data_IF_655409293693
#
_entry.id   IF_655409293693
#
_cell.length_a   1.000
_cell.length_b   1.000
_cell.length_c   1.000
_cell.angle_alpha   90.00
_cell.angle_beta   90.00
_cell.angle_gamma   90.00
#
_symmetry.space_group_name_H-M   'P 1'
#
loop_
_entity.id
_entity.type
_entity.pdbx_description
1 polymer ?
#
# COMPACT_ATOMS: atom_id res chain seq x y z
N UNK A 1 23.22 12.84 -12.12
CA UNK A 1 24.40 12.30 -11.41
C UNK A 1 24.75 13.23 -9.98
N UNK A 2 24.14 14.38 -9.57
CA UNK A 2 24.74 14.97 -8.51
C UNK A 2 24.41 14.12 -7.45
N UNK A 3 23.08 13.51 -7.12
CA UNK A 3 22.04 12.80 -6.45
C UNK A 3 23.00 11.56 -5.94
N UNK A 4 23.36 10.93 -7.04
CA UNK A 4 24.56 9.26 -6.88
C UNK A 4 25.81 9.43 -5.85
N UNK A 5 26.42 10.74 -7.05
CA UNK A 5 27.47 11.04 -6.20
C UNK A 5 27.68 11.25 -4.34
N UNK A 6 26.86 12.38 -4.26
CA UNK A 6 26.14 12.87 -2.89
C UNK A 6 26.31 11.36 -1.78
N UNK A 7 25.55 10.51 -2.40
CA UNK A 7 24.91 8.71 -1.61
C UNK A 7 26.46 8.20 -1.43
N UNK A 8 27.23 7.87 -2.68
CA UNK A 8 28.01 7.59 -2.88
C UNK A 8 29.38 7.82 -2.04
N UNK A 9 29.73 9.44 -1.58
CA UNK A 9 30.27 10.26 -0.66
C UNK A 9 29.85 10.11 0.38
N UNK A 10 28.91 9.80 0.84
CA UNK A 10 28.20 9.35 2.06
C UNK A 10 28.65 8.27 2.63
N UNK A 11 28.68 7.02 1.97
CA UNK A 11 28.70 6.07 2.03
C UNK A 11 30.48 5.51 2.12
N UNK A 12 31.18 6.38 1.63
CA UNK A 12 33.30 5.83 1.38
C UNK A 12 33.56 5.46 2.80
N UNK A 13 33.00 6.12 4.02
CA UNK A 13 33.70 5.95 5.53
C UNK A 13 32.73 4.31 5.91
N UNK A 14 31.63 3.76 5.00
CA UNK A 14 31.00 2.93 5.67
C UNK A 14 30.55 3.16 7.16
N UNK A 15 29.04 4.29 7.52
CA UNK A 15 28.69 4.61 8.24
C UNK A 15 27.62 3.39 8.89
N UNK A 16 27.58 2.76 10.28
CA UNK A 16 26.43 1.76 10.74
C UNK A 16 25.16 3.06 10.86
N UNK A 17 24.75 3.89 10.26
CA UNK A 17 23.90 5.17 10.23
C UNK A 17 23.91 5.62 9.03
N UNK A 18 23.07 5.81 8.45
CA UNK A 18 23.02 6.93 6.91
C UNK A 18 21.75 7.52 7.01
N UNK A 19 21.69 9.32 6.97
CA UNK A 19 20.51 9.36 6.96
C UNK A 19 20.38 9.80 5.31
N UNK A 20 19.55 9.84 4.82
CA UNK A 20 19.10 10.06 2.96
C UNK A 20 17.63 10.72 3.02
N UNK A 21 17.83 12.36 2.30
CA UNK A 21 16.33 13.17 2.11
C UNK A 21 16.26 13.00 0.69
N UNK A 22 15.17 12.38 0.39
CA UNK A 22 14.25 12.27 -0.75
C UNK A 22 15.68 11.56 -1.62
N UNK A 23 15.90 10.44 -1.73
CA UNK A 23 17.06 9.62 -2.13
C UNK A 23 17.06 9.60 -3.55
N UNK A 24 15.57 9.39 -4.37
CA UNK A 24 15.19 9.01 -5.63
C UNK A 24 15.22 10.09 -6.21
N UNK A 25 14.54 11.06 -5.89
CA UNK A 25 14.35 12.70 -6.46
C UNK A 25 14.99 12.69 -7.06
N UNK A 26 14.41 13.45 -8.70
CA UNK A 26 14.62 13.34 -9.74
C UNK A 26 15.47 12.77 -10.82
N UNK A 27 15.59 11.23 -10.16
CA UNK A 27 16.10 10.48 -10.97
C UNK A 27 15.23 9.90 -12.12
N UNK A 28 15.99 9.16 -13.05
CA UNK A 28 14.99 8.36 -14.19
C UNK A 28 14.68 7.09 -13.23
N UNK A 29 13.66 6.91 -13.72
CA UNK A 29 13.16 5.26 -13.33
C UNK A 29 14.09 4.33 -13.08
N UNK A 30 15.40 4.01 -13.98
CA UNK A 30 16.22 2.95 -13.82
C UNK A 30 16.91 3.08 -13.10
N UNK A 31 17.85 4.47 -13.01
CA UNK A 31 18.80 4.99 -11.94
C UNK A 31 18.13 5.00 -10.87
N UNK A 32 16.79 5.31 -10.30
CA UNK A 32 15.87 5.00 -9.28
C UNK A 32 15.90 3.67 -8.61
N UNK A 33 15.53 2.46 -9.82
CA UNK A 33 15.63 0.98 -9.42
C UNK A 33 17.08 1.12 -9.05
N UNK A 34 17.95 1.32 -9.78
CA UNK A 34 19.55 0.72 -8.87
C UNK A 34 19.70 1.22 -8.18
N UNK A 35 19.34 2.61 -7.54
CA UNK A 35 20.14 3.45 -6.13
C UNK A 35 19.41 2.45 -5.26
N UNK A 36 18.17 1.85 -5.32
CA UNK A 36 16.93 1.19 -4.16
C UNK A 36 17.60 0.02 -4.26
N UNK A 37 18.13 -1.39 -5.59
CA UNK A 37 19.15 -2.24 -5.16
C UNK A 37 20.43 -2.03 -4.41
N UNK A 38 20.84 -0.79 -4.31
CA UNK A 38 22.32 -0.28 -4.26
C UNK A 38 21.90 -0.34 -2.44
N UNK A 39 20.59 0.93 -1.92
CA UNK A 39 20.67 0.84 -0.68
C UNK A 39 19.91 -0.43 0.25
N UNK A 40 19.51 -1.43 -0.77
CA UNK A 40 18.83 -2.44 -0.35
C UNK A 40 19.80 -3.55 0.11
N UNK A 41 21.36 -3.87 -0.78
CA UNK A 41 22.56 -4.36 -0.68
C UNK A 41 22.81 -3.69 0.40
N UNK A 42 23.43 -2.56 0.70
CA UNK A 42 24.10 -2.07 1.76
C UNK A 42 23.36 -2.41 2.77
N UNK A 43 22.39 -2.09 3.47
CA UNK A 43 21.40 -2.60 4.49
C UNK A 43 21.66 -3.97 5.05
N UNK A 44 21.37 -5.11 4.13
CA UNK A 44 21.64 -6.14 4.20
C UNK A 44 22.87 -6.82 4.38
N UNK A 45 23.70 -6.47 3.23
CA UNK A 45 24.88 -7.05 3.55
C UNK A 45 25.99 -6.31 4.53
N UNK A 46 26.17 -5.09 4.63
CA UNK A 46 27.01 -4.34 5.79
C UNK A 46 26.43 -4.14 7.03
N UNK A 47 24.91 -4.22 7.09
CA UNK A 47 24.45 -4.45 8.68
C UNK A 47 24.10 -2.36 8.81
N UNK A 48 24.35 -1.79 7.97
CA UNK A 48 23.92 -0.91 8.00
C UNK A 48 22.29 -0.11 8.14
N UNK A 49 21.92 0.63 8.89
CA UNK A 49 21.11 1.63 9.06
C UNK A 49 20.83 2.31 8.26
N UNK A 50 20.16 2.83 7.44
CA UNK A 50 19.37 3.85 6.75
C UNK A 50 18.37 4.35 7.11
N UNK A 51 17.96 5.78 7.77
CA UNK A 51 17.34 6.24 7.46
C UNK A 51 16.61 7.37 6.38
N UNK A 52 15.38 7.25 5.75
CA UNK A 52 15.21 8.02 4.66
C UNK A 52 14.06 8.50 4.51
N UNK A 53 13.97 9.71 3.63
CA UNK A 53 12.45 10.19 3.65
C UNK A 53 12.07 10.30 2.09
N UNK A 54 10.75 9.86 2.05
CA UNK A 54 10.51 10.15 1.05
C UNK A 54 8.92 10.24 0.66
N UNK A 55 8.48 10.74 -0.14
CA UNK A 55 6.83 10.90 -0.32
C UNK A 55 6.55 9.80 -1.36
N UNK A 56 7.40 8.96 -2.14
CA UNK A 56 6.87 7.87 -2.86
C UNK A 56 6.47 6.85 -1.64
N UNK A 57 5.19 5.91 -1.49
CA UNK A 57 4.77 5.23 -0.64
C UNK A 57 5.55 3.88 -1.25
N UNK A 58 5.28 3.52 -2.88
CA UNK A 58 6.22 2.13 -3.60
C UNK A 58 7.06 1.85 -3.50
N UNK A 59 8.40 3.33 -3.08
CA UNK A 59 9.28 3.25 -2.64
C UNK A 59 9.78 2.82 -1.00
N UNK A 60 9.15 3.45 -0.32
CA UNK A 60 8.60 3.34 1.32
C UNK A 60 8.08 1.58 1.53
N UNK A 61 7.34 0.92 0.79
CA UNK A 61 6.70 -0.37 0.65
C UNK A 61 7.88 -1.19 0.16
N UNK A 62 8.90 -0.79 -0.82
CA UNK A 62 9.95 -2.14 -1.26
C UNK A 62 11.38 -1.73 -0.35
N UNK A 63 11.56 -0.90 0.12
CA UNK A 63 13.00 -0.60 1.26
C UNK A 63 12.92 -0.49 2.53
N UNK A 64 11.58 -0.13 3.22
CA UNK A 64 12.10 0.29 4.61
C UNK A 64 11.15 -1.06 5.25
N UNK A 65 11.97 -1.66 6.06
CA UNK A 65 11.35 -2.68 7.68
C UNK A 65 10.51 -2.03 8.25
N UNK A 66 10.65 -0.69 8.31
CA UNK A 66 9.86 0.30 8.83
C UNK A 66 9.33 1.79 8.53
N UNK A 67 8.22 2.11 8.60
CA UNK A 67 7.58 3.60 7.94
C UNK A 67 6.98 4.13 8.97
N UNK A 68 7.47 5.46 9.07
CA UNK A 68 6.32 5.97 10.30
C UNK A 68 5.68 7.39 9.17
N UNK A 69 4.49 7.66 9.38
CA UNK A 69 4.13 9.02 8.66
C UNK A 69 3.84 10.10 9.74
N UNK A 70 4.36 10.77 9.46
CA UNK A 70 4.54 12.39 9.91
C UNK A 70 3.58 13.28 8.76
N UNK A 71 2.42 13.85 9.66
CA UNK A 71 1.99 15.61 8.89
C UNK A 71 1.50 16.38 10.42
N UNK A 72 2.22 17.40 9.59
CA UNK A 72 1.91 18.68 10.54
C UNK A 72 2.88 18.74 11.62
N UNK A 73 4.45 18.13 12.04
CA UNK A 73 5.17 17.82 12.37
C UNK A 73 4.60 16.47 14.00
N UNK A 74 3.56 16.22 13.42
CA UNK A 74 3.18 15.11 14.67
C UNK A 74 3.08 13.64 13.38
N UNK A 75 3.11 12.58 14.55
CA UNK A 75 3.75 11.10 14.20
C UNK A 75 1.90 10.65 14.28
N UNK A 76 1.89 10.13 12.91
CA UNK A 76 0.55 9.36 12.96
C UNK A 76 0.47 7.92 12.97
N UNK A 77 1.16 7.59 12.31
CA UNK A 77 1.39 6.10 12.75
C UNK A 77 3.44 5.43 12.15
N UNK A 78 3.31 4.28 12.71
CA UNK A 78 4.35 3.36 13.03
C UNK A 78 4.43 2.13 13.03
N UNK A 79 5.00 1.78 11.87
CA UNK A 79 4.91 -0.03 11.48
C UNK A 79 5.37 -0.72 10.47
N UNK A 80 5.52 -1.46 10.31
CA UNK A 80 6.48 -2.17 9.15
C UNK A 80 4.61 -1.78 7.64
N UNK A 81 5.33 -1.93 6.93
CA UNK A 81 4.89 -1.67 5.45
C UNK A 81 3.56 -2.72 5.43
N UNK A 82 3.52 -3.67 6.18
CA UNK A 82 2.22 -4.77 6.37
C UNK A 82 1.72 -4.45 7.56
N UNK A 83 1.95 -3.73 8.18
CA UNK A 83 1.46 -3.57 9.67
C UNK A 83 0.61 -2.29 9.23
N UNK A 84 1.05 -1.24 8.21
CA UNK A 84 0.37 0.04 7.85
C UNK A 84 -0.71 -0.48 7.25
N UNK A 85 -0.75 -1.36 5.95
CA UNK A 85 -1.49 -1.49 5.33
C UNK A 85 -2.98 -2.44 5.92
N UNK A 86 -2.53 -2.96 7.28
CA UNK A 86 -3.90 -3.55 8.05
C UNK A 86 -4.59 -2.83 8.33
N UNK A 87 -3.66 -1.92 8.76
CA UNK A 87 -4.68 -0.82 9.74
C UNK A 87 -5.34 0.24 8.85
N UNK A 88 -4.55 0.74 7.42
CA UNK A 88 -5.37 1.71 7.10
C UNK A 88 -6.78 1.43 5.97
N UNK A 89 -6.29 0.45 5.86
CA UNK A 89 -7.55 -0.08 4.54
C UNK A 89 -7.46 -1.67 4.71
N UNK A 90 -9.05 -2.30 4.80
CA UNK A 90 -9.12 -3.48 4.42
C UNK A 90 -8.99 -4.22 3.36
N UNK A 91 -8.80 -5.63 3.15
CA UNK A 91 -8.59 -6.07 1.71
C UNK A 91 -9.28 -5.88 0.47
N UNK A 92 -8.80 -5.00 -0.28
CA UNK A 92 -9.53 -4.70 -1.76
C UNK A 92 -9.30 -5.90 -2.70
N UNK A 93 -10.44 -6.23 -3.08
CA UNK A 93 -10.87 -7.36 -4.01
C UNK A 93 -11.33 -6.11 -5.36
N UNK A 94 -11.06 -6.96 -6.52
CA UNK A 94 -11.39 -6.21 -7.18
C UNK A 94 -11.93 -7.09 -8.27
N UNK A 95 -13.37 -7.52 -9.05
CA UNK A 95 -14.40 -8.16 -9.55
C UNK A 95 -14.50 -7.96 -10.92
N UNK A 96 -13.77 -8.40 -11.89
CA UNK A 96 -14.02 -8.11 -13.73
C UNK A 96 -15.53 -9.01 -13.77
N UNK A 97 -16.28 -8.71 -14.20
CA UNK A 97 -17.77 -9.05 -14.38
C UNK A 97 -18.96 -8.08 -15.39
N UNK A 98 -20.19 -8.46 -15.43
CA UNK A 98 -20.93 -7.13 -15.47
C UNK A 98 -22.32 -7.71 -14.67
N UNK A 99 -22.96 -7.33 -14.66
CA UNK A 99 -24.49 -6.97 -14.01
C UNK A 99 -24.61 -6.20 -12.88
N UNK A 100 -23.33 -5.42 -12.72
CA UNK A 100 -23.35 -4.49 -11.03
C UNK A 100 -24.44 -4.02 -11.05
N UNK A 101 -25.66 -3.88 -10.51
CA UNK A 101 -26.39 -3.40 -10.11
C UNK A 101 -26.48 -2.48 -9.11
N UNK A 102 -26.98 -1.19 -8.89
CA UNK A 102 -26.99 -0.60 -7.76
C UNK A 102 -27.43 -1.54 -6.56
N UNK A 103 -28.79 -1.82 -6.72
CA UNK A 103 -29.22 -3.19 -6.13
C UNK A 103 -28.46 -3.91 -5.28
N UNK A 104 -27.38 -4.93 -6.37
CA UNK A 104 -26.36 -5.61 -5.61
C UNK A 104 -25.48 -5.04 -4.57
N UNK A 105 -25.07 -3.87 -5.22
CA UNK A 105 -23.86 -2.69 -4.55
C UNK A 105 -24.48 -2.64 -2.89
N UNK A 106 -25.98 -2.70 -2.72
CA UNK A 106 -26.52 -1.71 -1.63
C UNK A 106 -26.57 -3.48 -0.38
N UNK A 107 -27.04 -4.70 -1.68
CA UNK A 107 -26.88 -5.90 -0.73
C UNK A 107 -25.56 -6.04 -0.20
N UNK A 108 -24.25 -6.13 -0.70
CA UNK A 108 -22.91 -6.20 -0.87
C UNK A 108 -22.33 -5.32 0.46
N UNK A 109 -22.86 -4.01 0.22
CA UNK A 109 -22.94 -3.36 1.62
C UNK A 109 -23.25 -3.85 2.86
N UNK A 110 -24.40 -4.46 3.10
CA UNK A 110 -25.03 -4.85 3.89
C UNK A 110 -24.20 -5.81 4.86
N UNK A 111 -23.44 -6.74 3.71
CA UNK A 111 -22.73 -7.69 4.29
C UNK A 111 -21.87 -7.62 5.35
N UNK A 112 -21.93 -8.54 6.37
CA UNK A 112 -20.95 -8.53 7.84
C UNK A 112 -19.41 -8.48 7.07
N UNK A 113 -18.51 -7.87 7.17
CA UNK A 113 -17.15 -7.91 6.75
C UNK A 113 -16.82 -6.89 5.49
N UNK A 114 -18.03 -6.53 4.97
CA UNK A 114 -17.74 -5.32 4.18
C UNK A 114 -17.73 -3.99 4.38
N UNK A 115 -16.81 -2.99 4.07
CA UNK A 115 -16.67 -1.79 4.45
C UNK A 115 -17.17 -1.09 3.31
N UNK A 116 -16.95 -1.19 1.91
CA UNK A 116 -17.19 -0.44 0.88
C UNK A 116 -17.39 -1.54 -0.41
N UNK A 117 -18.26 -1.23 -1.14
CA UNK A 117 -18.77 -1.46 -2.59
C UNK A 117 -18.90 -0.83 -3.39
N UNK A 118 -18.00 -0.27 -4.46
CA UNK A 118 -18.58 0.46 -5.81
C UNK A 118 -18.20 -0.38 -7.02
N UNK A 119 -18.68 0.39 -8.21
CA UNK A 119 -17.71 -0.07 -9.72
C UNK A 119 -16.93 1.04 -9.85
N UNK A 120 -16.17 0.30 -10.06
CA UNK A 120 -15.03 1.77 -11.09
C UNK A 120 -14.65 1.26 -12.18
N UNK A 121 -14.28 2.09 -12.84
CA UNK A 121 -13.73 1.25 -14.74
C UNK A 121 -14.41 0.28 -14.65
N UNK A 122 -15.64 0.11 -14.57
CA UNK A 122 -16.47 -1.04 -15.50
C UNK A 122 -16.46 -2.80 -13.71
N UNK A 123 -15.54 -2.32 -12.95
CA UNK A 123 -15.22 -3.29 -12.19
C UNK A 123 -15.82 -3.03 -11.05
N UNK A 124 -16.28 -4.01 -10.14
CA UNK A 124 -16.51 -4.12 -9.15
C UNK A 124 -15.88 -4.19 -7.82
N UNK A 125 -15.55 -3.16 -6.72
CA UNK A 125 -14.29 -3.23 -5.33
C UNK A 125 -15.25 -3.72 -4.77
N UNK A 126 -14.52 -4.20 -3.98
CA UNK A 126 -14.71 -4.84 -3.04
C UNK A 126 -13.89 -4.28 -1.58
N UNK A 127 -14.29 -3.53 -0.76
CA UNK A 127 -13.03 -3.19 0.20
C UNK A 127 -13.92 -4.13 1.75
N UNK A 128 -12.74 -5.19 2.39
CA UNK A 128 -13.72 -5.92 3.48
C UNK A 128 -12.81 -5.05 4.53
N UNK A 129 -13.89 -5.23 5.86
CA UNK A 129 -13.22 -5.10 6.73
C UNK A 129 -12.03 -5.72 7.65
N UNK A 130 -10.78 -4.84 8.24
CA UNK A 130 -10.03 -5.89 8.86
C UNK A 130 -10.46 -6.00 10.20
N UNK A 131 -10.16 -7.33 10.97
CA UNK A 131 -10.46 -7.48 11.92
C UNK A 131 -10.57 -9.07 12.70
N UNK A 132 -10.24 -9.15 13.84
CA UNK A 132 -10.20 -10.72 14.52
C UNK A 132 -11.31 -11.16 14.75
N UNK A 133 -11.65 -12.31 13.52
CA UNK A 133 -12.24 -13.14 13.76
C UNK A 133 -13.40 -12.93 12.41
N UNK A 134 -12.93 -13.81 11.32
CA UNK A 134 -13.57 -13.92 9.97
C UNK A 134 -14.66 -12.73 9.46
N UNK A 135 -13.32 -12.64 8.65
CA UNK A 135 -14.00 -11.98 7.39
C UNK A 135 -14.12 -12.89 6.43
N UNK A 136 -15.84 -12.81 5.91
CA UNK A 136 -16.40 -13.75 5.02
C UNK A 136 -15.43 -13.70 3.97
N UNK A 137 -14.85 -14.78 3.84
CA UNK A 137 -13.63 -15.17 2.56
C UNK A 137 -14.18 -14.16 1.11
N UNK A 138 -13.97 -14.27 0.53
CA UNK A 138 -14.44 -13.21 -0.94
C UNK A 138 -15.47 -14.54 -1.55
N UNK A 139 -15.17 -15.86 -1.04
CA UNK A 139 -16.06 -16.81 -2.10
C UNK A 139 -17.75 -16.38 -1.77
N UNK A 140 -18.21 -16.42 -0.45
CA UNK A 140 -19.87 -15.93 0.29
C UNK A 140 -19.81 -14.76 -1.01
N UNK A 141 -18.99 -13.66 -0.91
CA UNK A 141 -20.02 -12.56 -1.74
C UNK A 141 -19.49 -13.01 -2.88
N UNK A 142 -18.70 -13.63 -3.99
CA UNK A 142 -19.02 -14.00 -4.98
C UNK A 142 -20.29 -15.17 -5.27
N UNK A 143 -20.67 -16.18 -4.80
CA UNK A 143 -21.67 -16.41 -4.53
C UNK A 143 -23.29 -15.66 -4.75
N UNK A 144 -23.38 -14.27 -3.70
CA UNK A 144 -24.28 -13.59 -3.19
C UNK A 144 -24.05 -12.72 -4.87
N UNK A 145 -23.18 -12.30 -5.54
CA UNK A 145 -23.02 -11.63 -6.54
C UNK A 145 -23.96 -12.12 -7.74
N UNK A 146 -23.23 -13.98 -7.71
CA UNK A 146 -23.89 -14.58 -8.98
C UNK A 146 -25.25 -14.90 -8.87
N UNK A 147 -25.80 -15.22 -7.61
CA UNK A 147 -27.04 -14.93 -7.33
C UNK A 147 -28.23 -14.36 -7.69
N UNK A 148 -27.35 -12.97 -7.57
CA UNK A 148 -28.37 -11.47 -7.67
C UNK A 148 -28.24 -11.38 -9.11
N UNK A 149 -27.82 -11.92 -10.47
CA UNK A 149 -27.72 -12.39 -11.08
C UNK A 149 -26.01 -11.26 -11.57
N UNK A 150 -25.19 -11.68 -10.85
CA UNK A 150 -23.68 -10.50 -11.69
C UNK A 150 -23.47 -11.62 -12.35
N UNK A 151 -22.60 -11.37 -13.21
CA UNK A 151 -21.53 -12.46 -14.29
C UNK A 151 -19.86 -12.21 -13.61
N UNK A 152 -19.09 -13.19 -12.71
CA UNK A 152 -18.02 -12.84 -12.17
C UNK A 152 -16.80 -13.95 -12.99
N UNK A 153 -16.08 -12.88 -13.97
CA UNK A 153 -14.86 -13.31 -14.87
C UNK A 153 -13.46 -13.13 -14.16
N UNK A 154 -13.52 -12.38 -13.68
CA UNK A 154 -12.07 -12.80 -12.50
C UNK A 154 -11.77 -12.05 -11.63
N UNK A 155 -11.53 -12.23 -10.78
CA UNK A 155 -11.04 -11.81 -9.41
C UNK A 155 -9.91 -11.57 -8.69
N UNK A 156 -9.62 -10.04 -8.54
CA UNK A 156 -7.97 -10.00 -7.94
C UNK A 156 -8.35 -9.52 -6.50
N UNK A 157 -7.33 -10.25 -5.43
CA UNK A 157 -7.51 -9.83 -4.01
C UNK A 157 -5.98 -8.77 -3.87
N UNK A 158 -5.64 -7.64 -3.78
CA UNK A 158 -5.07 -6.95 -3.11
C UNK A 158 -4.96 -6.30 -1.67
N UNK A 159 -4.33 -6.77 -1.00
CA UNK A 159 -3.92 -5.49 0.19
C UNK A 159 -3.54 -4.29 0.05
N UNK A 160 -4.72 -2.95 0.37
CA UNK A 160 -4.07 -2.28 -0.01
C UNK A 160 -2.92 -1.63 -0.21
N UNK A 161 -2.87 -0.47 -0.80
CA UNK A 161 -1.25 0.10 -0.63
C UNK A 161 -0.82 0.76 0.31
N UNK A 162 0.31 1.47 0.78
CA UNK A 162 0.81 2.17 1.58
C UNK A 162 0.15 4.09 1.40
N UNK A 163 -0.39 3.97 0.18
CA UNK A 163 -0.80 5.40 -0.67
C UNK A 163 -2.38 5.32 0.17
N UNK A 164 -2.77 4.32 -0.55
CA UNK A 164 -4.00 4.24 0.00
C UNK A 164 -4.28 4.48 1.79
N UNK A 165 -3.59 3.67 2.46
CA UNK A 165 -3.54 3.79 4.11
C UNK A 165 -3.19 5.46 4.23
N UNK A 166 -2.33 5.73 3.53
CA UNK A 166 -1.31 7.46 3.56
C UNK A 166 -2.65 8.52 3.40
N UNK A 167 -3.56 8.43 2.22
CA UNK A 167 -4.46 9.17 1.77
C UNK A 167 -5.94 8.79 2.72
N UNK A 168 -6.08 7.63 3.44
CA UNK A 168 -7.38 7.23 4.12
C UNK A 168 -7.37 8.63 5.46
N UNK A 169 -5.62 7.70 6.18
CA UNK A 169 -4.67 8.93 7.32
C UNK A 169 -4.98 10.57 7.16
N UNK A 170 -4.92 10.78 5.85
CA UNK A 170 -5.33 12.28 5.54
C UNK A 170 -6.63 12.89 5.13
N UNK A 171 -7.48 12.11 5.38
CA UNK A 171 -8.82 12.77 5.09
C UNK A 171 -9.79 12.09 6.61
N UNK A 172 -9.63 11.68 7.47
CA UNK A 172 -10.07 10.92 8.51
C UNK A 172 -9.82 12.49 9.60
N UNK A 173 -9.60 13.65 9.37
CA UNK A 173 -9.76 14.91 10.03
C UNK A 173 -10.01 15.82 9.31
N UNK A 174 -10.57 15.48 8.01
CA UNK A 174 -11.20 16.87 7.25
C UNK A 174 -12.52 17.02 7.47
#
# INVERSE_FOLDING_TARGET
MKQKLAIARALVHRPGLVFLDEPTAGLDPVAAASLRDDLAALASRQGATIFLTTHNMAEAEKLCSMVAVIRQGKLLAVGSPAELRTRGGGQRTEIAGRGFSDALLDTLRQQAGVSQAFVENGQLILVLKNGAGVAPGVAPLVSLIVREGGEVQEIRSSQGSLEEVFLTMMGEEA
#
